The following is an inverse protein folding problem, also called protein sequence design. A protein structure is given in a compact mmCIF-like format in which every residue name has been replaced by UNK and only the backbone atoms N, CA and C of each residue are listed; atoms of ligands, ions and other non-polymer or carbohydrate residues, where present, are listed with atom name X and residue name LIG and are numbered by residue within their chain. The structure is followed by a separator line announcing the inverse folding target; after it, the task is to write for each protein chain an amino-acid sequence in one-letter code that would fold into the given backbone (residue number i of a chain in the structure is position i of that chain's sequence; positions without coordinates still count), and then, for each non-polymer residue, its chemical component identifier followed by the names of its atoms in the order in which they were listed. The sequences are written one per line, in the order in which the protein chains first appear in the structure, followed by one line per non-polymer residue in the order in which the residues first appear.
data_IF_884406891651
#
_entry.id   IF_884406891651
#
_cell.length_a   1.000
_cell.length_b   1.000
_cell.length_c   1.000
_cell.angle_alpha   90.00
_cell.angle_beta   90.00
_cell.angle_gamma   90.00
#
_symmetry.space_group_name_H-M   'P 1'
#
loop_
_entity.id
_entity.type
_entity.pdbx_description
1 polymer ?
#
# COMPACT_ATOMS: atom_id res chain seq x y z
N UNK A 1 20.75 -36.59 -11.83
CA UNK A 1 20.73 -35.29 -12.64
C UNK A 1 18.96 -35.12 -12.23
N UNK A 2 18.75 -34.37 -11.22
CA UNK A 2 17.34 -33.51 -10.70
C UNK A 2 17.39 -32.66 -11.80
N UNK A 3 16.12 -32.38 -12.47
CA UNK A 3 15.35 -31.58 -13.06
C UNK A 3 15.39 -30.20 -12.88
N UNK A 4 15.60 -29.40 -13.14
CA UNK A 4 15.26 -28.15 -12.28
C UNK A 4 13.38 -27.54 -13.07
N UNK A 5 12.65 -28.20 -12.04
CA UNK A 5 11.45 -27.71 -13.13
C UNK A 5 11.66 -25.80 -12.76
N UNK A 6 11.69 -25.26 -13.49
CA UNK A 6 11.24 -23.93 -13.75
C UNK A 6 9.95 -23.63 -13.76
N UNK A 7 9.31 -23.68 -12.01
CA UNK A 7 8.05 -23.06 -11.88
C UNK A 7 8.34 -21.45 -12.18
N UNK A 8 7.19 -21.64 -13.79
CA UNK A 8 7.01 -20.15 -14.20
C UNK A 8 6.69 -19.13 -13.05
N UNK A 9 7.61 -18.39 -12.83
CA UNK A 9 7.44 -16.98 -11.79
C UNK A 9 6.19 -16.74 -11.81
N UNK A 10 5.16 -16.25 -10.79
CA UNK A 10 3.70 -15.94 -11.09
C UNK A 10 3.78 -14.66 -10.98
N UNK A 11 3.05 -14.07 -12.27
CA UNK A 11 3.04 -12.56 -12.54
C UNK A 11 2.31 -11.73 -10.97
N UNK A 12 3.16 -10.91 -10.80
CA UNK A 12 2.54 -10.07 -9.55
C UNK A 12 2.44 -8.43 -10.14
N UNK A 13 1.00 -8.14 -9.73
CA UNK A 13 0.58 -6.63 -9.71
C UNK A 13 0.67 -5.42 -9.06
N UNK A 14 0.89 -4.19 -9.62
CA UNK A 14 1.67 -2.96 -8.58
C UNK A 14 0.53 -2.25 -8.89
N UNK A 15 0.23 -1.50 -7.94
CA UNK A 15 -0.32 -0.08 -8.43
C UNK A 15 0.41 1.06 -7.43
N UNK A 16 0.84 2.21 -8.16
CA UNK A 16 1.25 3.44 -7.19
C UNK A 16 0.55 4.60 -7.72
N UNK A 17 0.38 5.33 -7.01
CA UNK A 17 -0.50 6.24 -6.95
C UNK A 17 0.02 7.68 -6.92
N UNK A 18 0.21 8.41 -7.56
CA UNK A 18 1.09 10.00 -7.64
C UNK A 18 0.35 11.15 -7.16
N UNK A 19 0.50 11.30 -6.30
CA UNK A 19 -0.21 12.56 -5.36
C UNK A 19 0.75 13.98 -5.96
N UNK A 20 1.36 13.51 -6.51
CA UNK A 20 2.21 14.86 -7.12
C UNK A 20 0.84 16.11 -7.89
N UNK A 21 1.28 16.96 -7.38
CA UNK A 21 0.39 18.48 -7.50
C UNK A 21 0.81 19.15 -8.96
N UNK A 22 1.68 18.60 -9.64
CA UNK A 22 2.60 19.13 -11.22
C UNK A 22 2.54 18.19 -12.10
N UNK A 23 2.30 19.09 -13.56
CA UNK A 23 2.11 18.03 -14.73
C UNK A 23 2.85 17.03 -14.66
N UNK A 24 2.63 15.90 -14.98
CA UNK A 24 3.94 15.05 -15.10
C UNK A 24 4.92 14.68 -16.15
N UNK A 25 5.02 15.71 -16.97
CA UNK A 25 6.13 16.35 -17.31
C UNK A 25 7.11 17.33 -16.43
N UNK A 26 6.47 18.09 -15.28
CA UNK A 26 7.68 18.70 -14.32
C UNK A 26 7.65 18.04 -12.99
N UNK A 27 6.96 16.57 -13.29
CA UNK A 27 7.05 15.84 -11.27
C UNK A 27 8.25 15.42 -11.39
N UNK A 28 8.97 15.73 -10.23
CA UNK A 28 9.94 14.51 -9.73
C UNK A 28 9.14 13.24 -9.33
N UNK A 29 8.31 13.49 -8.39
CA UNK A 29 7.53 12.13 -8.13
C UNK A 29 7.11 11.52 -9.14
N UNK A 30 6.65 11.85 -10.28
CA UNK A 30 5.86 11.01 -11.36
C UNK A 30 6.95 10.12 -12.25
N UNK A 31 8.29 11.23 -12.40
CA UNK A 31 9.16 10.42 -13.02
C UNK A 31 9.94 8.84 -12.21
N UNK A 32 10.04 9.24 -10.78
CA UNK A 32 10.60 8.28 -9.96
C UNK A 32 9.49 7.26 -9.87
N UNK A 33 8.04 7.77 -9.80
CA UNK A 33 7.50 6.18 -10.18
C UNK A 33 7.08 5.77 -11.40
N UNK A 34 8.13 6.57 -12.36
CA UNK A 34 7.72 5.53 -13.81
C UNK A 34 8.63 4.57 -13.68
N UNK A 35 10.23 5.35 -13.14
CA UNK A 35 11.16 4.56 -12.97
C UNK A 35 11.02 3.18 -11.84
N UNK A 36 9.85 3.22 -11.07
CA UNK A 36 9.37 1.78 -9.93
C UNK A 36 8.65 1.15 -11.13
N UNK A 37 8.12 1.73 -11.95
CA UNK A 37 6.85 1.07 -12.62
C UNK A 37 8.49 0.35 -13.47
N UNK A 38 8.76 1.05 -14.42
CA UNK A 38 10.13 0.22 -14.95
C UNK A 38 10.75 -0.94 -14.05
N UNK A 39 11.12 -0.92 -13.49
CA UNK A 39 11.80 -1.56 -12.73
C UNK A 39 10.99 -3.29 -12.37
N UNK A 40 9.38 -3.13 -12.03
CA UNK A 40 8.60 -4.17 -11.86
C UNK A 40 8.30 -4.26 -13.10
N UNK A 41 8.36 -4.19 -13.97
CA UNK A 41 7.67 -4.37 -15.66
C UNK A 41 9.22 -5.33 -16.49
N UNK A 42 10.37 -4.81 -15.70
CA UNK A 42 11.69 -5.64 -15.87
C UNK A 42 12.03 -6.57 -15.32
N UNK A 43 11.32 -7.10 -14.13
CA UNK A 43 11.39 -8.17 -13.66
C UNK A 43 9.85 -9.42 -13.90
N UNK A 44 9.20 -8.73 -14.93
CA UNK A 44 8.39 -9.41 -15.48
C UNK A 44 6.94 -9.42 -14.67
N UNK A 45 6.97 -7.88 -14.08
CA UNK A 45 5.39 -7.96 -13.63
C UNK A 45 4.70 -6.76 -13.84
N UNK A 46 3.58 -6.76 -13.87
CA UNK A 46 2.41 -5.32 -13.94
C UNK A 46 2.76 -4.14 -12.78
N UNK A 47 2.57 -3.32 -13.32
CA UNK A 47 2.52 -2.23 -12.79
C UNK A 47 2.04 -1.14 -13.58
N UNK A 48 0.95 -0.22 -12.71
CA UNK A 48 0.54 0.77 -13.33
C UNK A 48 0.57 2.37 -12.33
N UNK A 49 0.85 3.51 -12.55
CA UNK A 49 0.93 4.28 -12.22
C UNK A 49 -0.40 5.50 -12.60
N UNK A 50 -0.68 6.15 -11.34
CA UNK A 50 -2.16 6.36 -11.03
C UNK A 50 -1.65 7.91 -11.29
N UNK A 51 -1.86 9.06 -11.77
CA UNK A 51 -1.80 10.37 -11.72
C UNK A 51 -3.06 10.73 -10.92
N UNK A 52 -2.85 11.04 -9.53
CA UNK A 52 -4.30 11.57 -9.10
C UNK A 52 -4.85 12.93 -9.16
N UNK A 53 -3.58 13.89 -9.47
CA UNK A 53 -4.05 15.02 -10.20
C UNK A 53 -5.13 15.24 -11.34
N UNK A 54 -5.24 14.13 -12.45
CA UNK A 54 -5.80 14.45 -13.27
C UNK A 54 -7.55 13.63 -13.30
N UNK A 55 -7.26 13.02 -12.14
CA UNK A 55 -8.69 12.69 -11.95
C UNK A 55 -9.76 13.44 -10.96
N UNK A 56 -11.07 13.85 -11.21
CA UNK A 56 -12.19 14.54 -10.44
C UNK A 56 -12.35 14.00 -9.57
N UNK A 57 -11.95 14.25 -8.20
CA UNK A 57 -12.32 13.42 -7.15
C UNK A 57 -12.31 14.30 -5.79
N UNK A 58 -13.22 13.90 -4.97
CA UNK A 58 -13.58 14.88 -3.52
C UNK A 58 -12.94 14.05 -2.71
N UNK A 59 -12.04 15.05 -1.46
CA UNK A 59 -11.73 14.25 -0.40
C UNK A 59 -13.31 14.35 0.54
N UNK A 60 -13.48 12.95 1.10
CA UNK A 60 -14.30 12.62 1.94
C UNK A 60 -14.43 10.94 2.57
N UNK A 61 -14.59 11.31 4.13
CA UNK A 61 -14.26 9.95 4.89
C UNK A 61 -16.07 8.99 4.16
N UNK A 62 -16.86 9.70 3.14
CA UNK A 62 -17.61 8.82 2.89
C UNK A 62 -17.96 7.49 1.51
N UNK A 63 -18.03 7.13 0.77
CA UNK A 63 -18.40 6.31 -0.31
C UNK A 63 -19.07 7.04 -1.33
N UNK A 64 -17.84 7.87 -1.57
CA UNK A 64 -18.44 8.78 -3.65
C UNK A 64 -17.97 7.92 -5.12
N UNK A 65 -18.90 8.06 -5.47
CA UNK A 65 -19.15 7.91 -6.36
C UNK A 65 -18.19 8.58 -7.57
N UNK A 66 -16.74 8.98 -7.84
CA UNK A 66 -16.01 9.73 -8.21
C UNK A 66 -15.25 8.76 -9.40
N UNK A 67 -14.33 9.68 -9.95
CA UNK A 67 -13.14 9.04 -10.40
C UNK A 67 -12.05 8.29 -9.93
N UNK A 68 -12.09 8.65 -8.76
CA UNK A 68 -10.69 7.97 -7.83
C UNK A 68 -11.03 6.52 -7.24
N UNK A 69 -12.78 6.51 -7.01
CA UNK A 69 -13.20 5.12 -6.80
C UNK A 69 -13.10 3.83 -7.54
N UNK A 70 -13.09 3.56 -8.48
CA UNK A 70 -12.78 2.38 -9.50
C UNK A 70 -11.06 2.08 -8.86
N UNK A 71 -10.48 3.31 -8.96
CA UNK A 71 -8.71 2.82 -8.69
C UNK A 71 -8.65 2.38 -7.22
N UNK A 72 -9.45 2.59 -6.23
CA UNK A 72 -9.64 2.70 -5.11
C UNK A 72 -9.86 0.81 -5.06
N UNK A 73 -10.61 0.73 -5.77
CA UNK A 73 -11.58 -0.76 -6.14
C UNK A 73 -10.75 -1.68 -6.63
N UNK A 74 -9.77 -1.26 -7.38
CA UNK A 74 -8.37 -1.75 -8.41
C UNK A 74 -7.25 -1.63 -7.02
N UNK A 75 -7.61 -1.68 -5.50
CA UNK A 75 -6.36 -2.23 -4.87
C UNK A 75 -6.68 -3.17 -4.17
N UNK A 76 -7.60 -3.76 -4.50
CA UNK A 76 -7.99 -4.94 -3.55
C UNK A 76 -7.52 -5.88 -4.74
N UNK A 77 -7.64 -6.12 -6.21
CA UNK A 77 -6.89 -6.81 -7.04
C UNK A 77 -5.02 -6.92 -6.89
N UNK A 78 -4.74 -5.99 -6.46
CA UNK A 78 -3.27 -5.77 -6.50
C UNK A 78 -2.43 -6.82 -5.27
N UNK A 79 -1.15 -7.08 -6.02
CA UNK A 79 -0.21 -7.82 -4.84
C UNK A 79 0.41 -6.36 -4.12
N UNK A 80 0.62 -5.66 -4.53
CA UNK A 80 1.19 -4.33 -3.77
C UNK A 80 1.10 -2.69 -4.48
N UNK A 81 0.82 -1.80 -3.25
CA UNK A 81 0.19 -0.54 -3.74
C UNK A 81 1.86 0.22 -3.48
N UNK A 82 1.79 1.48 -3.57
CA UNK A 82 2.71 2.28 -3.02
C UNK A 82 1.93 3.89 -3.35
N UNK A 83 2.60 4.85 -2.01
CA UNK A 83 1.87 5.86 -2.09
C UNK A 83 3.13 6.66 -2.26
N UNK A 84 3.16 7.13 -3.74
CA UNK A 84 3.81 8.52 -4.09
C UNK A 84 3.95 9.69 -3.50
N UNK A 85 4.32 10.65 -2.98
CA UNK A 85 4.23 11.99 -2.89
C UNK A 85 4.88 12.95 -2.87
N UNK A 86 5.45 14.24 -3.20
CA UNK A 86 5.96 15.68 -2.50
C UNK A 86 6.12 15.44 -1.48
N UNK A 87 7.30 16.36 -0.88
CA UNK A 87 6.83 17.39 0.31
C UNK A 87 6.45 18.52 -0.05
N UNK A 88 5.62 18.38 0.83
CA UNK A 88 5.19 20.17 0.93
C UNK A 88 4.86 20.29 2.41
N UNK A 89 5.93 21.26 2.93
CA UNK A 89 6.19 22.05 4.26
C UNK A 89 5.91 20.73 5.49
N UNK A 90 6.90 19.87 5.13
CA UNK A 90 7.40 18.78 5.85
C UNK A 90 6.24 17.51 5.84
N UNK A 91 5.52 17.84 4.56
CA UNK A 91 4.08 16.93 4.74
C UNK A 91 4.01 16.59 3.53
N UNK A 92 3.25 15.23 3.48
CA UNK A 92 2.75 14.71 1.87
C UNK A 92 1.79 15.51 1.49
N UNK A 93 1.34 15.37 0.39
CA UNK A 93 0.43 16.53 -0.48
C UNK A 93 -1.34 16.01 -0.10
N UNK A 94 -1.80 16.89 -0.59
CA UNK A 94 -3.41 16.98 -0.74
C UNK A 94 -3.98 15.61 -1.10
N UNK A 95 -3.37 15.35 -2.08
CA UNK A 95 -3.91 13.91 -2.83
C UNK A 95 -3.22 12.81 -2.45
N UNK A 96 -2.71 12.67 -1.62
CA UNK A 96 -2.47 11.68 -0.68
C UNK A 96 -2.93 11.74 0.44
N UNK A 97 -3.59 12.72 1.17
CA UNK A 97 -4.30 12.98 2.14
C UNK A 97 -5.56 12.87 1.90
N UNK A 98 -6.17 13.32 0.54
CA UNK A 98 -7.31 12.85 0.61
C UNK A 98 -7.73 11.62 0.23
N UNK A 99 -6.61 10.64 -0.29
CA UNK A 99 -6.86 8.89 -0.43
C UNK A 99 -6.80 8.43 0.99
N UNK A 100 -6.38 8.59 2.03
CA UNK A 100 -6.10 8.28 3.50
C UNK A 100 -7.84 8.41 4.04
N UNK A 101 -8.30 9.89 3.59
CA UNK A 101 -9.63 10.09 3.98
C UNK A 101 -10.51 9.28 3.24
N UNK A 102 -10.52 8.73 2.09
CA UNK A 102 -11.46 7.92 1.50
C UNK A 102 -10.78 6.33 1.77
N UNK A 103 -9.58 5.97 2.24
CA UNK A 103 -9.71 4.56 2.81
C UNK A 103 -10.37 4.41 4.01
N UNK A 104 -11.04 5.86 4.69
CA UNK A 104 -11.27 5.24 6.25
C UNK A 104 -12.62 4.68 6.04
N UNK A 105 -13.46 4.45 4.60
CA UNK A 105 -14.79 3.91 4.89
C UNK A 105 -13.86 2.05 4.84
N UNK A 106 -13.27 2.29 4.14
CA UNK A 106 -12.58 0.57 4.00
C UNK A 106 -11.95 0.21 5.62
N UNK A 107 -11.39 1.05 6.36
CA UNK A 107 -11.23 0.44 7.33
C UNK A 107 -12.53 0.60 8.52
N UNK A 108 -13.18 1.65 8.40
CA UNK A 108 -14.55 1.26 9.35
C UNK A 108 -15.27 0.30 8.95
N UNK A 109 -15.51 -0.23 7.65
CA UNK A 109 -15.79 -1.79 7.46
C UNK A 109 -15.12 -2.98 7.53
N UNK A 110 -13.85 -3.05 7.90
CA UNK A 110 -12.88 -3.98 8.13
C UNK A 110 -12.65 -3.92 9.50
N UNK A 111 -13.06 -3.01 10.34
CA UNK A 111 -13.35 -2.98 12.12
C UNK A 111 -14.80 -3.83 12.69
N UNK A 112 -15.74 -3.37 11.57
CA UNK A 112 -17.24 -3.96 11.78
C UNK A 112 -17.07 -5.55 11.37
N UNK A 113 -16.39 -5.76 9.91
CA UNK A 113 -16.69 -7.33 9.66
C UNK A 113 -15.41 -8.06 10.34
N UNK A 114 -14.41 -7.18 11.43
CA UNK A 114 -13.65 -8.20 11.71
C UNK A 114 -12.17 -8.76 10.70
N UNK A 115 -12.46 -7.98 9.04
CA UNK A 115 -11.52 -8.42 8.53
C UNK A 115 -10.63 -7.55 8.30
N UNK A 116 -9.48 -7.56 7.87
CA UNK A 116 -8.56 -6.60 7.01
C UNK A 116 -8.30 -6.68 5.72
N UNK A 117 -8.98 -5.51 4.78
CA UNK A 117 -9.43 -5.54 2.80
C UNK A 117 -7.73 -5.82 2.82
N UNK A 118 -6.36 -5.60 3.41
CA UNK A 118 -5.32 -5.76 2.74
C UNK A 118 -4.30 -6.52 3.12
N UNK A 119 -4.75 -7.72 3.59
CA UNK A 119 -4.08 -8.35 4.54
C UNK A 119 -3.01 -9.28 3.23
N UNK A 120 -2.33 -9.88 3.16
CA UNK A 120 -1.17 -10.32 2.05
C UNK A 120 -0.78 -9.82 1.02
N UNK A 121 -1.01 -8.45 1.24
CA UNK A 121 -0.46 -7.60 0.08
C UNK A 121 0.38 -6.82 0.85
N UNK A 122 1.35 -5.87 -0.04
CA UNK A 122 2.87 -5.13 0.45
C UNK A 122 2.46 -3.59 0.22
N UNK A 123 2.86 -2.71 1.15
CA UNK A 123 2.79 -1.57 0.87
C UNK A 123 4.24 -0.65 0.97
N UNK A 124 4.54 0.35 -0.03
CA UNK A 124 5.71 1.25 -0.58
C UNK A 124 5.17 2.52 -0.19
N UNK A 125 6.24 2.93 -0.18
CA UNK A 125 6.33 4.75 0.03
C UNK A 125 7.18 5.26 -0.84
N UNK A 126 6.96 6.79 -1.14
CA UNK A 126 7.63 6.76 -2.49
C UNK A 126 7.83 8.46 -2.24
N UNK A 127 8.71 9.51 -1.90
CA UNK A 127 8.72 10.75 -1.20
C UNK A 127 9.88 11.13 -2.26
N UNK A 128 9.77 12.54 -2.66
CA UNK A 128 10.03 13.43 -3.14
C UNK A 128 10.48 14.36 -3.12
N UNK A 129 11.52 15.31 -2.57
CA UNK A 129 11.66 16.77 -2.35
C UNK A 129 12.86 16.90 -1.54
N UNK A 130 13.34 18.31 -0.92
CA UNK A 130 14.70 18.64 -0.48
C UNK A 130 14.82 18.17 0.72
N UNK A 131 14.49 17.24 1.29
CA UNK A 131 15.16 16.26 2.60
C UNK A 131 14.58 17.19 3.47
N UNK A 132 13.40 17.60 3.72
CA UNK A 132 12.81 17.89 4.73
C UNK A 132 11.46 17.04 5.10
N UNK A 133 11.30 16.21 5.94
CA UNK A 133 10.52 15.47 6.46
C UNK A 133 10.01 14.26 5.87
N UNK A 134 10.68 13.37 5.25
CA UNK A 134 10.85 11.88 4.49
C UNK A 134 10.54 11.03 5.80
N UNK A 135 10.88 11.07 6.84
CA UNK A 135 10.87 10.20 8.16
C UNK A 135 9.24 10.47 8.49
N UNK A 136 8.84 11.74 8.52
CA UNK A 136 7.47 11.90 9.65
C UNK A 136 6.81 11.23 8.01
N UNK A 137 6.82 11.96 6.95
CA UNK A 137 6.03 11.03 5.25
C UNK A 137 6.15 9.54 5.63
N UNK A 138 6.45 9.01 5.64
CA UNK A 138 6.92 7.25 5.61
C UNK A 138 6.58 7.01 7.32
N UNK A 139 6.60 7.54 7.97
CA UNK A 139 5.88 7.41 9.48
C UNK A 139 4.28 7.35 9.59
N UNK A 140 3.78 8.21 9.11
CA UNK A 140 2.13 8.49 8.79
C UNK A 140 1.94 7.65 7.94
N UNK A 141 2.24 7.62 6.58
CA UNK A 141 1.81 6.89 5.73
C UNK A 141 1.74 4.97 6.27
N UNK A 142 3.08 4.78 6.80
CA UNK A 142 3.52 3.00 6.86
C UNK A 142 2.33 2.93 8.58
N UNK A 143 1.97 4.13 9.09
CA UNK A 143 0.87 3.87 10.60
C UNK A 143 -0.29 3.16 9.60
N UNK A 144 -0.79 4.44 8.44
CA UNK A 144 -2.16 4.12 8.18
C UNK A 144 -2.13 2.78 7.22
N UNK A 145 -1.06 2.44 6.06
CA UNK A 145 -1.28 0.86 6.46
C UNK A 145 -1.37 -0.05 6.41
N UNK A 146 -0.86 -0.46 7.99
CA UNK A 146 -0.71 -0.92 9.11
C UNK A 146 -1.81 -1.45 9.47
N UNK A 147 -2.76 -0.27 9.76
CA UNK A 147 -3.90 -0.18 10.41
C UNK A 147 -4.76 -0.44 9.31
N UNK A 148 -4.55 -0.32 7.62
CA UNK A 148 -5.72 -1.49 6.94
C UNK A 148 -5.36 -2.72 7.04
N UNK A 149 -4.30 -3.50 7.21
CA UNK A 149 -3.88 -4.34 7.09
C UNK A 149 -2.39 -4.72 5.81
N UNK A 150 -2.10 -3.98 5.38
CA UNK A 150 -0.93 -4.21 4.46
C UNK A 150 0.68 -4.84 5.33
N UNK A 151 0.88 -5.22 4.59
CA UNK A 151 2.52 -5.71 5.10
C UNK A 151 3.55 -4.71 4.54
N UNK A 152 4.31 -3.95 5.30
CA UNK A 152 5.78 -3.51 4.82
C UNK A 152 6.81 -4.33 4.81
N UNK A 153 7.17 -4.36 3.77
CA UNK A 153 8.73 -5.32 3.69
C UNK A 153 9.41 -4.24 3.79
N UNK A 154 10.81 -4.74 4.02
CA UNK A 154 11.86 -4.10 4.09
C UNK A 154 12.18 -3.29 3.19
N UNK A 155 12.82 -2.01 3.51
CA UNK A 155 13.46 -1.28 2.61
C UNK A 155 12.26 -0.35 1.36
N UNK A 156 11.27 -0.26 1.87
CA UNK A 156 9.93 0.08 0.87
C UNK A 156 9.87 1.42 0.74
N UNK A 157 10.75 2.23 1.46
CA UNK A 157 10.67 3.65 1.62
C UNK A 157 11.87 4.18 0.57
N UNK A 158 11.25 4.53 -0.64
CA UNK A 158 11.89 5.43 -1.59
C UNK A 158 11.99 7.15 -1.10
N UNK A 159 13.06 7.32 -1.36
CA UNK A 159 13.53 8.96 -1.14
C UNK A 159 14.31 10.12 -2.11
N UNK A 160 13.60 10.59 -2.81
CA UNK A 160 14.55 11.30 -3.79
C UNK A 160 14.53 12.45 -3.64
N UNK A 161 15.90 12.94 -3.44
CA UNK A 161 16.22 14.44 -2.94
C UNK A 161 16.43 15.03 -4.88
N UNK A 162 16.53 14.36 -5.67
CA UNK A 162 17.18 15.00 -6.79
C UNK A 162 16.21 16.22 -7.08
N UNK A 163 16.69 17.26 -7.77
CA UNK A 163 15.91 18.33 -8.17
C UNK A 163 16.11 18.91 -9.95
N UNK A 164 15.01 18.31 -10.84
CA UNK A 164 14.93 18.30 -12.33
C UNK A 164 15.06 17.07 -12.88
N UNK A 165 14.61 17.80 -14.24
CA UNK A 165 14.31 15.79 -14.77
C UNK A 165 15.37 14.57 -14.98
N UNK A 166 16.60 15.88 -15.37
CA UNK A 166 17.58 14.69 -16.13
C UNK A 166 18.62 14.17 -14.72
N UNK A 167 18.39 14.55 -13.52
CA UNK A 167 19.58 14.66 -12.35
C UNK A 167 19.00 13.16 -11.93
N UNK A 168 17.18 13.08 -11.44
CA UNK A 168 16.86 11.70 -11.18
C UNK A 168 17.09 10.17 -11.45
N UNK A 169 17.62 10.43 -12.63
CA UNK A 169 17.91 9.19 -13.09
C UNK A 169 20.06 8.85 -13.38
N UNK A 170 20.20 10.36 -12.99
CA UNK A 170 22.01 10.09 -12.55
C UNK A 170 21.81 10.01 -10.87
N UNK A 171 20.77 9.98 -9.96
CA UNK A 171 21.13 9.80 -8.64
C UNK A 171 20.95 8.52 -8.47
N UNK A 172 21.84 8.11 -8.00
CA UNK A 172 22.43 6.56 -7.95
C UNK A 172 21.63 6.21 -6.40
N UNK A 173 21.55 7.05 -5.55
CA UNK A 173 20.83 6.90 -4.42
C UNK A 173 19.72 6.30 -4.58
N UNK A 174 19.19 7.30 -5.48
CA UNK A 174 17.34 7.52 -5.90
C UNK A 174 17.10 5.75 -6.72
N UNK A 175 18.05 5.49 -7.64
CA UNK A 175 18.32 4.23 -8.60
C UNK A 175 18.19 2.79 -7.66
N UNK A 176 18.60 3.06 -6.95
CA UNK A 176 19.39 1.94 -5.47
C UNK A 176 18.04 2.14 -4.52
N UNK A 177 17.63 3.00 -4.12
CA UNK A 177 16.26 2.89 -3.64
C UNK A 177 14.94 2.09 -4.34
N UNK A 178 15.20 2.62 -5.67
CA UNK A 178 14.22 2.04 -6.45
C UNK A 178 14.19 0.66 -6.79
N UNK A 179 15.50 0.28 -6.82
CA UNK A 179 15.84 -1.23 -7.06
C UNK A 179 15.45 -2.03 -6.09
N UNK A 180 16.07 -1.60 -4.25
CA UNK A 180 15.94 -2.14 -3.34
C UNK A 180 14.27 -2.60 -2.90
N UNK A 181 13.58 -1.46 -3.13
CA UNK A 181 12.01 -1.37 -2.93
C UNK A 181 11.01 -2.55 -3.93
N UNK A 182 11.40 -2.46 -5.04
CA UNK A 182 10.60 -2.86 -6.31
C UNK A 182 11.38 -4.50 -5.79
N UNK A 183 12.18 -4.72 -5.60
CA UNK A 183 12.53 -5.96 -5.22
C UNK A 183 11.92 -6.65 -4.20
N UNK A 184 12.40 -5.81 -2.78
CA UNK A 184 11.61 -6.65 -2.31
C UNK A 184 10.19 -6.26 -1.72
N UNK A 185 9.36 -5.88 -2.63
CA UNK A 185 8.20 -5.41 -2.43
C UNK A 185 7.60 -6.62 -3.41
N UNK A 186 8.11 -6.94 -4.51
CA UNK A 186 7.85 -8.62 -5.02
C UNK A 186 8.35 -9.90 -4.47
N UNK A 187 9.14 -9.87 -3.67
CA UNK A 187 9.31 -10.57 -2.38
C UNK A 187 8.88 -10.95 -1.74
N UNK A 188 8.03 -10.77 -1.04
CA UNK A 188 7.66 -10.58 -0.01
C UNK A 188 5.97 -10.96 -0.43
N UNK A 189 5.96 -10.00 -1.63
CA UNK A 189 4.01 -10.16 -2.21
C UNK A 189 4.11 -11.77 -2.33
N UNK A 190 5.11 -12.39 -3.21
CA UNK A 190 5.24 -13.72 -3.07
C UNK A 190 5.08 -14.75 -2.13
N UNK A 191 5.74 -14.14 -1.26
CA UNK A 191 6.00 -14.91 0.12
C UNK A 191 4.50 -15.30 0.71
N UNK A 192 3.74 -13.51 0.78
CA UNK A 192 2.55 -13.95 1.14
C UNK A 192 1.52 -14.47 0.34
N UNK A 193 1.76 -14.45 -0.88
CA UNK A 193 0.87 -15.25 -1.47
C UNK A 193 1.25 -16.53 -1.85
N UNK A 194 2.31 -17.11 -1.61
CA UNK A 194 2.26 -18.61 -1.53
C UNK A 194 2.08 -19.09 -0.32
N UNK A 195 2.12 -18.43 0.61
CA UNK A 195 2.36 -18.70 2.53
C UNK A 195 0.96 -18.56 2.77
N UNK A 196 0.34 -17.51 2.27
CA UNK A 196 -0.94 -16.75 2.77
C UNK A 196 -1.37 -17.05 4.35
N UNK A 197 -0.66 -16.62 4.83
CA UNK A 197 -0.16 -16.19 6.23
C UNK A 197 -1.32 -16.21 7.37
N UNK A 198 -2.65 -15.16 6.45
CA UNK A 198 -3.61 -14.77 7.23
C UNK A 198 -4.82 -15.89 7.15
N UNK A 199 -4.29 -16.98 6.32
CA UNK A 199 -5.32 -18.11 6.14
C UNK A 199 -5.35 -18.76 7.64
N UNK A 200 -3.87 -19.04 8.87
CA UNK A 200 -3.69 -19.33 9.73
C UNK A 200 -3.70 -18.62 11.20
N UNK A 201 -3.84 -17.47 10.54
CA UNK A 201 -4.05 -15.91 11.23
C UNK A 201 -4.90 -16.18 12.12
N UNK A 202 -5.16 -16.52 13.63
CA UNK A 202 -6.33 -17.00 14.15
C UNK A 202 -6.50 -15.54 15.29
N UNK A 203 -7.69 -14.59 14.66
CA UNK A 203 -7.67 -13.54 15.37
C UNK A 203 -8.26 -14.02 16.67
N UNK A 204 -7.72 -13.31 17.89
CA UNK A 204 -8.61 -13.88 19.07
C UNK A 204 -8.37 -15.13 19.82
N UNK A 205 -7.46 -15.62 19.02
CA UNK A 205 -6.82 -17.12 19.89
C UNK A 205 -6.19 -17.09 21.07
N UNK A 206 -5.75 -15.41 21.25
CA UNK A 206 -4.82 -15.63 22.39
C UNK A 206 -5.52 -14.88 23.03
N UNK A 207 -6.10 -15.23 24.53
CA UNK A 207 -6.90 -14.38 25.48
C UNK A 207 -5.64 -13.81 26.25
N UNK A 208 -5.67 -12.52 25.87
CA UNK A 208 -4.69 -11.79 26.93
C UNK A 208 -5.32 -11.13 28.14
N UNK A 209 -6.25 -11.26 28.27
CA UNK A 209 -7.66 -10.74 29.58
C UNK A 209 -7.04 -11.43 30.93
N UNK A 210 -6.73 -12.50 31.06
CA UNK A 210 -6.31 -13.30 32.13
C UNK A 210 -4.95 -12.62 32.42
N UNK A 211 -3.93 -12.73 31.55
CA UNK A 211 -2.76 -12.20 31.60
C UNK A 211 -2.31 -10.91 32.08
N UNK A 212 -3.33 -10.34 31.45
CA UNK A 212 -2.93 -8.60 31.11
C UNK A 212 -3.84 -8.33 32.72
N UNK A 213 -4.60 -9.52 33.30
CA UNK A 213 -5.27 -8.88 34.51
C UNK A 213 -4.00 -8.92 35.65
N UNK A 214 -3.24 -9.41 35.57
CA UNK A 214 -1.97 -9.99 36.22
C UNK A 214 -0.98 -8.96 36.59
N UNK A 215 -1.30 -7.92 35.55
CA UNK A 215 -0.03 -7.00 35.42
C UNK A 215 -0.76 -5.40 35.26
N UNK A 216 -2.14 -5.51 35.68
CA UNK A 216 -3.15 -4.65 36.01
C UNK A 216 -4.27 -3.82 34.72
N UNK A 217 -3.78 -4.22 33.75
CA UNK A 217 -4.21 -3.94 32.28
C UNK A 217 -5.35 -4.58 31.58
N UNK A 218 -6.77 -4.05 32.62
CA UNK A 218 -7.62 -4.29 31.95
C UNK A 218 -8.39 -4.15 30.73
N UNK A 219 -8.23 -5.11 29.81
CA UNK A 219 -9.05 -5.04 28.83
C UNK A 219 -9.98 -5.82 28.18
N UNK A 220 -10.99 -5.25 28.07
CA UNK A 220 -12.89 -5.46 27.92
C UNK A 220 -12.33 -5.67 26.23
N UNK A 221 -12.17 -6.63 25.90
CA UNK A 221 -12.09 -7.23 24.75
C UNK A 221 -13.08 -8.04 24.24
N UNK A 222 -14.33 -8.19 23.90
CA UNK A 222 -15.09 -9.52 23.75
C UNK A 222 -14.49 -10.00 22.95
N UNK A 223 -14.29 -12.04 23.42
CA UNK A 223 -13.85 -12.63 22.95
C UNK A 223 -14.13 -12.60 21.70
N UNK A 224 -13.78 -12.69 19.83
CA UNK A 224 -13.81 -12.05 19.08
C UNK A 224 -14.45 -14.25 18.51
N UNK A 225 -15.73 -14.20 17.82
CA UNK A 225 -16.06 -15.64 17.49
C UNK A 225 -15.61 -15.28 16.36
N UNK A 226 -15.17 -17.06 16.16
CA UNK A 226 -14.10 -17.61 14.68
C UNK A 226 -14.62 -15.81 13.16
N UNK A 227 -13.52 -15.77 13.35
CA UNK A 227 -13.94 -14.87 12.12
C UNK A 227 -13.14 -16.12 10.76
N UNK A 228 -14.29 -16.34 9.89
CA UNK A 228 -13.63 -17.18 8.85
C UNK A 228 -12.29 -16.87 8.36
N UNK A 229 -11.17 -17.44 8.65
CA UNK A 229 -9.70 -17.44 7.67
C UNK A 229 -9.78 -18.12 6.68
N UNK A 230 -10.46 -17.96 5.76
CA UNK A 230 -10.74 -18.29 4.72
C UNK A 230 -11.32 -17.66 3.29
N UNK A 231 -10.25 -16.92 2.17
CA UNK A 231 -10.67 -17.09 0.97
C UNK A 231 -11.57 -16.55 0.05
N UNK A 232 -12.28 -16.52 0.50
CA UNK A 232 -13.86 -15.39 -0.03
C UNK A 232 -13.29 -14.10 0.33
N UNK A 233 -11.86 -13.35 -0.18
CA UNK A 233 -11.34 -11.58 -0.32
C UNK A 233 -13.14 -11.03 -0.63
N UNK A 234 -12.82 -10.20 0.34
CA UNK A 234 -14.30 -9.56 0.42
C UNK A 234 -14.99 -9.70 -1.12
N UNK A 235 -16.40 -9.70 -1.16
CA UNK A 235 -17.18 -9.53 -2.40
C UNK A 235 -17.59 -7.77 -1.71
N UNK A 236 -16.81 -7.42 -3.24
CA UNK A 236 -16.79 -5.91 -2.99
C UNK A 236 -18.42 -5.42 -3.10
N UNK A 237 -19.42 -6.33 -3.78
CA UNK A 237 -20.51 -6.29 -3.73
C UNK A 237 -21.07 -6.05 -1.52
N UNK A 238 -20.65 -6.62 -0.92
CA UNK A 238 -20.74 -6.22 0.44
C UNK A 238 -19.88 -5.02 1.12
N UNK A 239 -19.11 -4.13 0.18
CA UNK A 239 -18.65 -3.35 0.78
C UNK A 239 -19.81 -1.78 0.30
N UNK A 240 -21.06 -1.97 -0.04
CA UNK A 240 -21.49 -1.13 -0.76
C UNK A 240 -21.16 -0.51 -2.09
N UNK A 241 -20.00 -0.45 -2.43
CA UNK A 241 -18.93 0.17 -3.33
C UNK A 241 -19.46 -0.07 -4.84
N UNK A 242 -20.18 -1.44 -4.86
CA UNK A 242 -20.47 -1.91 -5.88
C UNK A 242 -21.90 -1.47 -6.33
N UNK A 243 -21.96 -0.95 -7.48
CA UNK A 243 -22.95 -0.61 -7.98
C UNK A 243 -24.38 -0.55 -7.61
N UNK A 244 -24.79 0.71 -7.39
CA UNK A 244 -26.36 0.77 -8.07
C UNK A 244 -26.23 0.46 -9.64
#
# INVERSE_FOLDING_TARGET
LRGRHTTRQRKMKFLIFNGSLKADAESNTFKVCKMAQLAFEKMGHECEVITMRELDYEGSTSDVNDELKPYIMKMFDMDGIIFATPIWWGNHSCHIQAMLERLDVIHSWAKDNKHQPFYNKVFGTLVSGGGDGFQHIHGVLYSAASNFGFTIPPQCNIESKAQGTDEITQDDDTVEQVKNCTINMTTWARILKEGNPTKDARHGSVDVNEEAAGVGIVTKQNATKDVPVGGEYMNVKKLGLAKK
#
